data_IF_985315612889
#
_entry.id   IF_985315612889
#
_cell.length_a   1.000
_cell.length_b   1.000
_cell.length_c   1.000
_cell.angle_alpha   90.00
_cell.angle_beta   90.00
_cell.angle_gamma   90.00
#
_symmetry.space_group_name_H-M   'P 1'
#
loop_
_entity.id
_entity.type
_entity.pdbx_description
1 polymer ?
#
# COMPACT_ATOMS: atom_id res chain seq x y z
N UNK A 1 0.17 -14.79 19.75
CA UNK A 1 0.34 -15.11 17.80
C UNK A 1 2.03 -15.07 17.71
N UNK A 2 2.36 -16.40 16.84
CA UNK A 2 3.83 -16.47 16.79
C UNK A 2 4.15 -15.83 15.74
N UNK A 3 3.62 -15.21 14.55
CA UNK A 3 4.11 -14.49 13.72
C UNK A 3 4.28 -12.87 13.99
N UNK A 4 5.02 -12.90 14.07
CA UNK A 4 6.20 -11.25 13.90
C UNK A 4 5.34 -10.12 12.87
N UNK A 5 4.62 -10.94 12.19
CA UNK A 5 3.96 -9.86 11.14
C UNK A 5 3.10 -10.37 10.60
N UNK A 6 2.48 -9.21 9.84
CA UNK A 6 1.54 -8.82 9.42
C UNK A 6 1.26 -8.49 7.85
N UNK A 7 0.78 -8.45 7.46
CA UNK A 7 -0.17 -8.17 5.84
C UNK A 7 -0.69 -7.08 6.09
N UNK A 8 -0.88 -5.42 5.83
CA UNK A 8 -1.89 -4.95 5.89
C UNK A 8 -2.35 -3.90 4.77
N UNK A 9 -3.05 -3.84 4.40
CA UNK A 9 -3.59 -3.48 2.95
C UNK A 9 -4.68 -2.98 3.06
N UNK A 10 -5.47 -1.84 1.93
CA UNK A 10 -6.55 -1.01 1.53
C UNK A 10 -7.88 -1.39 1.39
N UNK A 11 -7.31 -2.20 -0.10
CA UNK A 11 -8.43 -2.94 -0.61
C UNK A 11 -9.09 -3.95 -0.30
N UNK A 12 -10.41 -4.47 0.19
CA UNK A 12 -11.24 -5.58 0.68
C UNK A 12 -11.17 -7.02 -0.11
N UNK A 13 -10.87 -6.67 -1.73
CA UNK A 13 -10.56 -7.88 -2.72
C UNK A 13 -9.19 -8.45 -2.57
N UNK A 14 -7.97 -7.47 -2.04
CA UNK A 14 -7.33 -7.80 -1.72
C UNK A 14 -7.09 -8.69 -0.23
N UNK A 15 -7.67 -8.20 0.69
CA UNK A 15 -7.78 -8.49 1.85
C UNK A 15 -8.58 -10.19 1.77
N UNK A 16 -9.72 -10.13 0.87
CA UNK A 16 -10.18 -11.53 1.36
C UNK A 16 -9.59 -12.61 -0.03
N UNK A 17 -8.69 -12.00 -0.54
CA UNK A 17 -7.53 -13.23 -1.08
C UNK A 17 -6.33 -13.40 -0.68
N UNK A 18 -5.91 -13.10 1.05
CA UNK A 18 -4.76 -13.37 1.54
C UNK A 18 -5.14 -13.90 3.04
N UNK A 19 -6.42 -13.61 3.23
CA UNK A 19 -6.73 -13.16 4.81
C UNK A 19 -6.94 -14.65 5.23
N UNK A 20 -6.73 -15.72 4.31
CA UNK A 20 -7.23 -17.26 4.61
C UNK A 20 -5.78 -17.88 5.31
N UNK A 21 -4.90 -17.70 4.79
CA UNK A 21 -3.41 -17.62 4.51
C UNK A 21 -2.73 -16.88 5.23
N UNK A 22 -2.37 -15.53 5.54
CA UNK A 22 -1.56 -14.79 6.52
C UNK A 22 -2.47 -14.11 7.73
N UNK A 23 -1.82 -13.80 8.72
CA UNK A 23 -2.44 -12.46 9.47
C UNK A 23 -2.54 -11.22 8.76
N UNK A 24 -3.66 -10.97 8.82
CA UNK A 24 -4.06 -9.50 8.02
C UNK A 24 -4.74 -8.77 8.25
N UNK A 25 -4.83 -7.35 7.87
CA UNK A 25 -6.09 -6.22 8.26
C UNK A 25 -5.63 -5.36 7.40
N UNK A 26 -7.32 -5.02 7.10
CA UNK A 26 -7.73 -4.11 6.01
C UNK A 26 -7.90 -2.78 6.35
N UNK A 27 -7.32 -1.60 6.15
CA UNK A 27 -7.58 -0.69 7.12
C UNK A 27 -8.30 0.52 5.97
N UNK A 28 -9.24 -0.11 4.46
CA UNK A 28 -10.11 0.47 3.64
C UNK A 28 -11.32 1.13 4.58
N UNK A 29 -11.63 2.45 4.53
CA UNK A 29 -12.87 3.06 5.61
C UNK A 29 -12.59 2.92 7.13
N UNK A 30 -11.07 2.73 7.37
CA UNK A 30 -11.16 3.16 8.81
C UNK A 30 -10.63 4.77 9.31
N UNK A 31 -11.10 5.21 10.10
CA UNK A 31 -10.81 7.07 10.74
C UNK A 31 -9.14 6.59 10.63
N UNK A 32 -8.40 7.43 10.54
CA UNK A 32 -7.09 8.24 10.65
C UNK A 32 -6.70 7.70 12.23
N UNK A 33 -7.46 8.10 13.15
CA UNK A 33 -7.03 7.46 14.62
C UNK A 33 -6.85 6.39 14.85
N UNK A 34 -8.19 5.82 14.43
CA UNK A 34 -8.22 4.57 14.82
C UNK A 34 -6.88 3.67 14.21
N UNK A 35 -6.15 3.41 12.84
CA UNK A 35 -5.50 3.30 12.23
C UNK A 35 -4.03 3.92 12.90
N UNK A 36 -3.81 4.96 13.87
CA UNK A 36 -2.57 5.52 13.92
C UNK A 36 -2.73 4.21 15.52
N UNK A 37 -3.54 4.03 16.21
CA UNK A 37 -3.63 3.13 17.48
C UNK A 37 -3.45 2.14 17.42
N UNK A 38 -3.45 1.62 15.76
CA UNK A 38 -3.53 -0.14 15.89
C UNK A 38 -1.88 -0.21 15.40
N UNK A 39 -1.28 0.70 14.78
CA UNK A 39 0.06 1.07 14.01
C UNK A 39 0.95 1.17 15.43
N UNK A 40 0.47 1.78 16.63
CA UNK A 40 1.01 2.21 17.58
C UNK A 40 1.31 0.64 18.69
N UNK A 41 0.08 -0.08 18.66
CA UNK A 41 0.07 -1.44 19.32
C UNK A 41 1.18 -2.20 18.24
N UNK A 42 1.20 -2.32 17.54
CA UNK A 42 1.78 -3.34 16.65
C UNK A 42 3.21 -3.31 16.80
N UNK A 43 4.13 -1.83 16.82
CA UNK A 43 4.90 -1.32 17.09
C UNK A 43 5.71 -2.01 18.55
N UNK A 44 4.61 -1.50 19.73
CA UNK A 44 5.14 -2.25 20.80
C UNK A 44 4.94 -3.83 20.66
N UNK A 45 4.48 -4.62 19.89
CA UNK A 45 4.75 -5.99 20.06
C UNK A 45 5.83 -6.49 19.06
N UNK A 46 6.83 -5.32 18.48
CA UNK A 46 7.28 -5.67 17.52
C UNK A 46 7.26 -6.62 15.95
N UNK A 47 6.14 -5.84 15.71
CA UNK A 47 5.47 -6.41 14.30
C UNK A 47 5.90 -5.65 13.24
N UNK A 48 6.36 -6.81 12.27
CA UNK A 48 6.84 -6.46 10.87
C UNK A 48 5.53 -6.06 9.82
N UNK A 49 5.23 -5.49 9.29
CA UNK A 49 4.66 -4.75 8.43
C UNK A 49 4.58 -4.71 6.98
N UNK A 50 3.79 -5.84 6.39
CA UNK A 50 3.66 -5.84 4.88
C UNK A 50 2.58 -4.98 4.29
N UNK A 51 3.11 -3.57 3.75
CA UNK A 51 1.57 -3.04 3.59
C UNK A 51 1.91 -2.28 1.97
N UNK A 52 0.28 -2.84 1.65
CA UNK A 52 -0.11 -2.48 0.04
C UNK A 52 -0.61 -1.29 0.03
N UNK A 53 -1.18 -0.87 -0.55
CA UNK A 53 -2.22 0.60 -1.03
C UNK A 53 -2.42 0.25 -2.79
N UNK A 54 -3.57 1.42 -3.13
CA UNK A 54 -3.45 1.24 -4.52
C UNK A 54 -2.43 2.24 -5.04
N UNK A 55 -1.64 2.36 -6.15
CA UNK A 55 -0.77 3.04 -6.57
C UNK A 55 -1.59 4.42 -7.54
N UNK A 56 -2.49 5.05 -6.99
CA UNK A 56 -2.34 6.16 -7.14
C UNK A 56 -1.91 7.72 -6.55
N UNK A 57 -2.11 8.69 -6.58
CA UNK A 57 -1.39 9.59 -5.53
C UNK A 57 -2.26 9.61 -4.10
N UNK A 58 -3.15 9.83 -4.31
CA UNK A 58 -3.63 9.26 -2.42
C UNK A 58 -3.14 8.27 -1.90
N UNK A 59 -3.11 6.98 -3.02
CA UNK A 59 -2.43 5.81 -1.80
C UNK A 59 -0.95 5.79 -2.18
N UNK A 60 -0.29 6.55 -2.90
CA UNK A 60 1.22 6.68 -2.23
C UNK A 60 1.51 7.47 -1.03
N UNK A 61 0.76 8.71 -1.15
CA UNK A 61 0.63 9.81 -0.04
C UNK A 61 0.24 9.05 1.22
N UNK A 62 -0.48 8.30 1.35
CA UNK A 62 -0.91 7.49 2.48
C UNK A 62 0.56 6.53 2.53
N UNK A 63 0.77 5.40 2.08
CA UNK A 63 1.89 4.49 1.88
C UNK A 63 2.88 4.72 3.00
N UNK A 64 3.58 6.60 2.18
CA UNK A 64 4.87 7.17 2.49
C UNK A 64 4.59 7.66 4.41
N UNK A 65 3.31 8.09 4.53
CA UNK A 65 3.09 8.75 5.77
C UNK A 65 2.72 7.29 7.07
N UNK A 66 2.31 6.69 6.60
CA UNK A 66 2.59 5.50 7.19
C UNK A 66 3.59 4.99 7.67
N UNK A 67 4.58 4.67 6.74
CA UNK A 67 5.69 4.35 6.35
C UNK A 67 6.44 5.30 7.51
N UNK A 68 6.95 6.73 7.65
CA UNK A 68 7.29 7.62 8.27
C UNK A 68 6.73 7.62 9.77
N UNK A 69 5.43 7.36 10.03
CA UNK A 69 4.80 7.34 11.31
C UNK A 69 5.08 5.75 12.20
N UNK A 70 5.19 4.57 11.13
CA UNK A 70 5.52 3.59 12.12
C UNK A 70 6.46 3.36 12.60
N UNK A 71 6.83 2.73 14.05
CA UNK A 71 8.35 2.89 14.62
C UNK A 71 8.88 1.43 14.56
N UNK A 72 8.65 0.41 13.77
CA UNK A 72 9.09 -0.81 13.86
C UNK A 72 9.39 -1.01 11.99
N UNK A 73 9.28 -2.05 12.02
CA UNK A 73 9.82 -2.63 10.26
C UNK A 73 8.57 -2.74 9.43
N UNK A 74 8.70 -2.12 8.71
CA UNK A 74 7.87 -1.34 7.23
C UNK A 74 7.73 -1.47 6.38
N UNK A 75 7.55 -2.53 5.46
CA UNK A 75 7.82 -3.08 4.41
C UNK A 75 6.78 -2.87 3.41
N UNK A 76 7.00 -2.11 2.12
CA UNK A 76 6.36 -2.38 1.02
C UNK A 76 6.17 -3.70 -0.10
N UNK A 77 4.62 -3.83 -0.04
CA UNK A 77 4.51 -5.21 -0.62
C UNK A 77 3.89 -4.75 -1.80
N UNK A 78 4.67 -5.55 -3.22
CA UNK A 78 3.34 -5.02 -4.61
C UNK A 78 3.34 -3.87 -4.62
N UNK A 79 4.23 -2.72 -4.32
CA UNK A 79 4.17 -0.97 -4.65
C UNK A 79 5.44 -0.57 -5.74
N UNK A 80 5.70 -1.62 -6.65
CA UNK A 80 6.98 -1.45 -7.23
C UNK A 80 6.53 -1.27 -8.98
N UNK A 81 7.48 -0.60 -9.55
CA UNK A 81 6.95 -0.16 -11.09
C UNK A 81 6.38 -1.46 -12.03
N UNK A 82 7.03 -2.67 -11.49
CA UNK A 82 6.40 -4.01 -11.99
C UNK A 82 5.03 -4.30 -12.03
N UNK A 83 4.53 -3.71 -10.50
CA UNK A 83 3.15 -3.97 -10.36
C UNK A 83 2.55 -2.66 -10.74
N UNK A 84 2.88 -1.27 -10.68
CA UNK A 84 2.52 -0.22 -11.02
C UNK A 84 2.33 -0.65 -13.08
N UNK A 85 2.82 -1.09 -13.92
CA UNK A 85 3.03 -1.40 -15.16
C UNK A 85 1.78 -2.39 -15.63
N UNK A 86 1.40 -3.56 -14.72
CA UNK A 86 0.57 -4.49 -14.48
C UNK A 86 -0.89 -4.50 -14.41
N UNK A 87 -1.11 -3.41 -13.44
CA UNK A 87 -1.93 -2.85 -12.97
C UNK A 87 -2.68 -1.88 -13.42
N UNK A 88 -2.33 -0.93 -14.25
CA UNK A 88 -1.95 0.26 -15.36
C UNK A 88 -3.74 0.12 -15.62
N UNK A 89 -4.41 1.08 -15.19
CA UNK A 89 -5.89 1.45 -15.21
C UNK A 89 -6.00 2.04 -16.27
N UNK A 90 -7.33 2.36 -16.84
CA UNK A 90 -7.88 3.67 -18.06
C UNK A 90 -8.19 4.79 -17.76
N UNK A 91 -7.98 5.34 -16.39
CA UNK A 91 -8.52 6.23 -15.26
C UNK A 91 -7.43 7.25 -15.34
N UNK A 92 -7.92 8.21 -15.67
CA UNK A 92 -6.47 9.30 -15.69
C UNK A 92 -6.33 10.36 -14.30
N UNK A 93 -5.26 10.21 -14.26
CA UNK A 93 -5.17 11.55 -13.25
C UNK A 93 -5.22 13.22 -13.03
N UNK A 94 -6.09 13.54 -12.82
CA UNK A 94 -6.47 15.17 -12.96
C UNK A 94 -4.90 15.97 -12.32
N UNK A 95 -5.03 17.11 -13.10
CA UNK A 95 -3.48 17.86 -12.48
C UNK A 95 -3.83 18.46 -11.19
N UNK A 96 -4.78 18.84 -10.57
CA UNK A 96 -4.95 18.51 -9.18
C UNK A 96 -4.32 17.38 -8.40
N UNK A 97 -4.74 16.36 -8.61
CA UNK A 97 -3.86 15.00 -8.35
C UNK A 97 -2.83 14.27 -8.55
N UNK A 98 -2.06 14.91 -9.71
CA UNK A 98 -0.91 14.93 -9.76
C UNK A 98 0.18 15.40 -8.73
N UNK A 99 -0.36 16.98 -8.35
CA UNK A 99 0.41 17.62 -7.51
C UNK A 99 0.65 16.87 -5.99
N UNK A 100 -0.21 15.95 -5.96
CA UNK A 100 -0.21 15.24 -4.58
C UNK A 100 1.59 14.23 -4.90
N UNK A 101 1.87 13.98 -5.80
CA UNK A 101 2.74 13.16 -6.02
C UNK A 101 4.19 14.10 -5.83
N UNK A 102 4.11 15.23 -6.22
CA UNK A 102 5.19 16.34 -5.77
C UNK A 102 5.59 16.25 -4.33
N UNK A 103 4.79 15.61 -3.37
CA UNK A 103 4.71 15.29 -2.27
C UNK A 103 5.63 14.08 -1.95
N UNK A 104 5.46 13.02 -2.44
CA UNK A 104 6.35 11.72 -2.39
C UNK A 104 7.50 12.07 -2.52
N UNK A 105 8.68 11.70 -1.21
CA UNK A 105 9.43 11.87 -1.05
C UNK A 105 10.76 10.55 -1.13
N UNK A 106 9.84 9.47 0.02
CA UNK A 106 10.70 8.28 -0.23
C UNK A 106 10.83 7.28 -1.42
N UNK A 107 12.15 6.97 -1.14
CA UNK A 107 12.95 6.48 -2.49
C UNK A 107 12.27 5.11 -3.15
N UNK A 108 11.79 4.35 -2.15
CA UNK A 108 11.10 3.61 -2.93
C UNK A 108 9.89 3.70 -3.96
N UNK A 109 9.18 4.67 -3.01
CA UNK A 109 8.13 5.09 -4.46
C UNK A 109 8.11 6.25 -5.33
N UNK A 110 9.25 6.86 -5.01
CA UNK A 110 9.79 7.99 -6.39
C UNK A 110 9.42 7.32 -7.28
N UNK A 111 10.09 6.02 -7.68
CA UNK A 111 9.79 5.59 -9.06
C UNK A 111 8.70 5.23 -9.92
N UNK A 112 7.74 5.10 -8.85
CA UNK A 112 6.40 4.76 -9.04
C UNK A 112 5.63 5.94 -9.51
N UNK A 113 5.96 6.80 -8.39
CA UNK A 113 5.44 8.32 -8.64
C UNK A 113 5.90 9.07 -9.91
N UNK A 114 7.05 9.01 -10.30
CA UNK A 114 7.50 9.76 -11.27
C UNK A 114 6.98 9.23 -12.82
N UNK A 115 6.77 7.70 -12.88
CA UNK A 115 6.13 7.06 -13.71
C UNK A 115 4.01 7.19 -14.25
N UNK A 116 4.22 7.46 -13.07
CA UNK A 116 2.89 8.19 -12.56
C UNK A 116 2.25 9.33 -13.38
N UNK A 117 3.41 10.19 -13.08
CA UNK A 117 3.59 11.85 -13.54
C UNK A 117 3.17 11.62 -15.35
N UNK A 118 4.51 10.53 -15.95
CA UNK A 118 4.47 10.34 -16.97
C UNK A 118 3.19 9.77 -17.81
N UNK A 119 2.46 8.83 -17.13
CA UNK A 119 1.53 8.46 -17.65
C UNK A 119 0.14 8.75 -17.93
N UNK A 120 0.08 9.54 -16.08
CA UNK A 120 -0.97 10.25 -15.91
C UNK A 120 -1.94 9.29 -16.09
N UNK A 121 -2.35 8.28 -15.56
CA UNK A 121 -2.75 7.06 -15.08
C UNK A 121 -2.56 6.22 -13.81
N UNK A 122 -3.64 6.05 -13.31
CA UNK A 122 -3.65 5.17 -11.92
C UNK A 122 -3.40 3.23 -12.07
N UNK A 123 -3.13 2.91 -11.30
CA UNK A 123 -2.85 1.53 -11.03
C UNK A 123 -3.42 0.87 -9.77
N UNK A 124 -4.39 0.23 -10.13
CA UNK A 124 -5.07 -0.63 -9.14
C UNK A 124 -4.75 -2.26 -8.51
N UNK A 125 -4.97 -2.15 -7.10
CA UNK A 125 -4.55 -3.62 -7.15
C UNK A 125 -5.34 -4.32 -7.56
N UNK A 126 -6.96 -4.42 -7.68
CA UNK A 126 -7.70 -5.68 -8.20
C UNK A 126 -7.25 -6.04 -9.86
N UNK A 127 -6.53 -4.85 -10.21
CA UNK A 127 -5.81 -5.32 -11.41
C UNK A 127 -4.71 -6.50 -11.38
N UNK A 128 -4.60 -6.68 -9.89
CA UNK A 128 -3.18 -7.84 -10.05
C UNK A 128 -3.45 -8.66 -8.51
N UNK A 129 -5.11 -9.06 -8.89
CA UNK A 129 -4.63 -9.90 -7.27
C UNK A 129 -4.44 -11.41 -8.13
N UNK A 130 -4.01 -11.38 -8.67
CA UNK A 130 -3.01 -12.75 -8.94
C UNK A 130 -1.86 -12.86 -8.31
N UNK A 131 -1.12 -12.32 -8.25
CA UNK A 131 -0.08 -11.09 -7.36
C UNK A 131 0.02 -11.20 -6.11
N UNK A 132 -1.05 -11.42 -5.26
CA UNK A 132 -1.83 -11.36 -3.82
C UNK A 132 -2.07 -12.70 -3.70
N UNK A 133 -2.49 -13.99 -4.47
CA UNK A 133 -2.65 -15.07 -4.48
C UNK A 133 -2.14 -16.17 -4.55
N UNK A 134 -0.80 -15.26 -4.26
CA UNK A 134 1.10 -16.26 -4.58
C UNK A 134 1.43 -16.13 -2.90
N UNK A 135 1.21 -15.17 -1.71
CA UNK A 135 1.13 -15.22 -0.65
C UNK A 135 1.05 -16.62 -0.10
N UNK A 136 2.30 -16.84 0.32
CA UNK A 136 2.93 -17.95 1.33
C UNK A 136 3.30 -19.26 0.19
N UNK A 137 3.09 -19.10 -0.65
CA UNK A 137 4.31 -19.78 -1.75
C UNK A 137 5.80 -20.04 -1.48
#
# INVERSE_FOLDING_TARGET
CIDNEIYVVENPSVFAAICKEKSCMCMNGQPRLASILVLDLLAKSNVKIYYSGDLDPEGLLIAQKLRQYYRGNFVYWHMKLEDYRKGISQEYISDKRKKILERIKDEELLPVANLMKEYGVASYQENILDKFKEVGR
#
